data_IF_503018332340
#
_entry.id   IF_503018332340
#
_cell.length_a   1.000
_cell.length_b   1.000
_cell.length_c   1.000
_cell.angle_alpha   90.00
_cell.angle_beta   90.00
_cell.angle_gamma   90.00
#
_symmetry.space_group_name_H-M   'P 1'
#
loop_
_entity.id
_entity.type
_entity.pdbx_description
1 polymer ?
#
# COMPACT_ATOMS: atom_id res chain seq x y z
N UNK A 1 15.74 -19.34 6.10
CA UNK A 1 14.84 -18.67 5.02
C UNK A 1 13.71 -17.84 6.18
N UNK A 2 13.53 -17.35 6.77
CA UNK A 2 12.10 -16.75 6.96
C UNK A 2 10.66 -17.14 5.76
N UNK A 3 9.86 -17.56 6.85
CA UNK A 3 8.67 -17.34 5.75
C UNK A 3 7.68 -15.99 5.65
N UNK A 4 7.79 -16.20 4.25
CA UNK A 4 6.88 -14.97 4.30
C UNK A 4 5.36 -14.57 4.64
N UNK A 5 5.10 -13.14 5.19
CA UNK A 5 4.19 -13.24 6.09
C UNK A 5 3.26 -12.30 4.71
N UNK A 6 2.04 -12.95 4.87
CA UNK A 6 1.08 -12.42 3.80
C UNK A 6 0.29 -11.36 4.70
N UNK A 7 -0.01 -10.26 3.99
CA UNK A 7 -0.99 -9.10 4.22
C UNK A 7 -2.54 -9.47 4.70
N UNK A 8 -3.24 -9.12 5.69
CA UNK A 8 -4.34 -9.71 6.31
C UNK A 8 -5.70 -9.09 5.24
N UNK A 9 -5.42 -7.75 4.28
CA UNK A 9 -5.81 -7.49 3.10
C UNK A 9 -5.56 -7.90 1.79
N UNK A 10 -6.98 -7.72 0.84
CA UNK A 10 -6.65 -7.65 -0.06
C UNK A 10 -6.10 -6.43 -0.85
N UNK A 11 -5.00 -6.24 -1.18
CA UNK A 11 -4.62 -4.90 -1.96
C UNK A 11 -4.06 -4.72 -3.28
N UNK A 12 -4.69 -3.59 -3.88
CA UNK A 12 -4.11 -3.53 -5.54
C UNK A 12 -2.46 -3.45 -5.10
N UNK A 13 -1.70 -3.61 -6.07
CA UNK A 13 -0.20 -2.76 -5.87
C UNK A 13 0.75 -3.81 -5.01
N UNK A 14 -0.20 -5.12 -3.91
CA UNK A 14 0.80 -6.02 -3.27
C UNK A 14 1.83 -6.11 -3.61
N UNK A 15 3.02 -6.09 -2.84
CA UNK A 15 4.72 -6.34 -3.49
C UNK A 15 4.58 -7.76 -2.19
N UNK A 16 4.26 -8.34 -2.02
CA UNK A 16 4.16 -9.62 -1.75
C UNK A 16 4.86 -10.64 -2.60
N UNK A 17 4.79 -10.89 -3.65
CA UNK A 17 5.59 -11.54 -4.79
C UNK A 17 6.87 -11.22 -5.24
N UNK A 18 6.93 -9.92 -5.01
CA UNK A 18 8.50 -8.90 -5.25
C UNK A 18 9.07 -8.54 -3.91
N UNK A 19 8.68 -9.26 -3.04
CA UNK A 19 9.38 -9.00 -1.68
C UNK A 19 11.17 -9.25 -1.25
N UNK A 20 10.99 -10.30 -1.77
CA UNK A 20 12.52 -10.87 -1.91
C UNK A 20 13.62 -10.26 -3.23
N UNK A 21 13.10 -9.95 -4.29
CA UNK A 21 13.93 -8.93 -5.03
C UNK A 21 14.05 -7.61 -4.70
N UNK A 22 13.16 -7.18 -4.18
CA UNK A 22 12.86 -5.49 -3.39
C UNK A 22 13.46 -5.48 -1.54
N UNK A 23 13.50 -6.57 -1.11
CA UNK A 23 14.43 -6.20 0.00
C UNK A 23 15.96 -6.11 0.00
N UNK A 24 16.72 -6.92 -1.44
CA UNK A 24 17.94 -6.73 -1.52
C UNK A 24 18.14 -4.71 -1.76
N UNK A 25 17.08 -4.12 -2.50
CA UNK A 25 17.19 -2.85 -2.50
C UNK A 25 16.80 -1.93 -2.06
N UNK A 26 16.31 -2.34 -0.88
CA UNK A 26 16.69 -1.87 0.72
C UNK A 26 17.81 -1.76 1.58
N UNK A 27 18.18 0.19 1.39
CA UNK A 27 19.29 0.28 2.86
C UNK A 27 19.13 -0.60 3.99
N UNK A 28 20.36 -0.41 4.78
CA UNK A 28 19.82 -0.81 5.91
C UNK A 28 19.37 0.31 6.70
N UNK A 29 18.72 0.23 8.21
CA UNK A 29 18.73 1.27 8.96
C UNK A 29 18.25 0.85 10.43
N UNK A 30 17.46 2.15 10.92
CA UNK A 30 17.10 1.65 12.44
C UNK A 30 15.25 1.69 11.94
N UNK A 31 14.99 2.47 11.07
CA UNK A 31 13.42 2.56 11.15
C UNK A 31 12.83 2.80 9.60
N UNK A 32 12.16 1.73 9.28
CA UNK A 32 11.64 1.86 8.13
C UNK A 32 10.44 2.72 8.04
N UNK A 33 10.51 4.13 6.79
CA UNK A 33 9.00 5.23 6.93
C UNK A 33 8.80 4.58 5.39
N UNK A 34 7.19 4.11 5.49
CA UNK A 34 6.46 3.87 4.31
C UNK A 34 5.29 5.09 4.48
N UNK A 35 5.68 5.93 3.57
CA UNK A 35 4.26 7.13 3.08
C UNK A 35 3.31 6.65 2.48
N UNK A 36 3.38 5.29 1.98
CA UNK A 36 1.83 4.82 1.06
C UNK A 36 2.12 3.07 1.74
N UNK A 37 1.95 2.98 2.81
CA UNK A 37 2.12 1.37 3.26
C UNK A 37 1.06 0.68 2.79
N UNK A 38 -0.29 0.95 2.15
CA UNK A 38 -1.19 -0.13 1.56
C UNK A 38 -1.40 -1.10 2.89
N UNK A 39 -1.34 -2.31 2.29
CA UNK A 39 -1.83 -3.70 2.93
C UNK A 39 -0.28 -4.11 3.64
N UNK A 40 0.90 -3.06 3.23
CA UNK A 40 2.00 -3.50 4.25
C UNK A 40 2.52 -4.59 4.39
N UNK A 41 2.75 -4.52 3.09
CA UNK A 41 3.31 -6.07 2.10
C UNK A 41 5.11 -6.37 2.75
N UNK A 42 5.47 -4.84 2.44
CA UNK A 42 7.27 -4.62 2.84
C UNK A 42 7.39 -4.62 4.52
N UNK A 43 7.02 -3.84 5.27
CA UNK A 43 6.65 -3.75 6.85
C UNK A 43 6.58 -5.33 7.26
N UNK A 44 5.57 -5.89 6.80
CA UNK A 44 5.08 -7.62 6.87
C UNK A 44 6.51 -8.43 6.79
N UNK A 45 7.69 -7.80 6.38
CA UNK A 45 8.52 -9.10 5.97
C UNK A 45 9.72 -8.10 5.32
N UNK A 46 10.32 -7.17 6.29
CA UNK A 46 11.43 -6.98 6.80
C UNK A 46 12.03 -6.72 7.70
N UNK A 47 12.71 -6.56 8.84
CA UNK A 47 13.18 -6.87 10.03
C UNK A 47 13.81 -5.70 10.66
N UNK A 48 13.07 -4.27 10.83
CA UNK A 48 13.90 -2.99 10.44
C UNK A 48 13.33 -3.13 12.71
N UNK A 49 14.06 -2.01 13.35
CA UNK A 49 13.42 -2.34 15.02
C UNK A 49 12.61 -1.36 14.86
N UNK A 50 12.10 -0.35 14.40
CA UNK A 50 10.79 0.12 14.21
C UNK A 50 10.36 0.43 12.61
N UNK A 51 8.78 0.97 12.76
CA UNK A 51 8.38 1.45 11.43
C UNK A 51 7.54 2.93 11.55
N UNK A 52 7.89 3.65 10.80
CA UNK A 52 6.58 4.91 10.71
C UNK A 52 5.41 4.45 9.80
N UNK A 53 4.50 4.13 9.88
CA UNK A 53 3.41 3.53 8.73
C UNK A 53 2.67 4.74 8.16
N UNK A 54 2.48 5.24 6.86
CA UNK A 54 1.07 6.14 6.97
C UNK A 54 0.69 5.67 5.08
N UNK A 55 -0.62 6.40 5.15
CA UNK A 55 -1.57 6.38 4.23
C UNK A 55 -2.69 7.46 4.39
N UNK A 56 -2.97 8.32 3.54
CA UNK A 56 -3.81 9.14 3.21
C UNK A 56 -5.26 8.12 4.00
N UNK A 57 -5.49 6.97 3.74
CA UNK A 57 -6.53 6.35 4.23
C UNK A 57 -6.71 6.02 5.40
N UNK A 58 -7.68 6.98 5.87
CA UNK A 58 -8.15 7.02 7.72
C UNK A 58 -8.97 5.73 7.92
N UNK A 59 -9.36 4.74 7.07
CA UNK A 59 -10.49 3.48 7.27
C UNK A 59 -9.11 2.31 7.42
N UNK A 60 -8.21 2.29 6.75
CA UNK A 60 -7.13 1.68 6.74
C UNK A 60 -6.17 1.74 7.96
N UNK A 61 -5.28 3.05 8.50
CA UNK A 61 -5.04 3.51 10.09
C UNK A 61 -5.77 3.32 10.44
N UNK A 62 -6.83 3.25 11.25
CA UNK A 62 -7.73 3.09 12.19
C UNK A 62 -7.72 1.40 12.50
N UNK A 63 -8.36 0.79 11.11
CA UNK A 63 -8.40 -0.29 11.21
C UNK A 63 -6.72 -0.81 11.60
N UNK A 64 -5.54 -0.69 11.56
CA UNK A 64 -4.36 -0.96 11.69
C UNK A 64 -4.12 -0.59 13.36
N UNK A 65 -4.38 0.84 13.48
CA UNK A 65 -4.72 1.15 15.45
C UNK A 65 -5.23 0.06 16.00
N UNK A 66 -6.54 -0.26 15.72
CA UNK A 66 -7.23 -1.26 16.03
C UNK A 66 -6.94 -2.76 16.41
N UNK A 67 -5.95 -2.92 15.09
CA UNK A 67 -5.41 -4.62 15.65
C UNK A 67 -4.33 -4.63 16.22
N UNK A 68 -3.41 -3.44 16.04
CA UNK A 68 -2.46 -3.42 17.14
C UNK A 68 -2.79 -3.36 18.34
N UNK A 69 -3.74 -2.45 19.23
CA UNK A 69 -4.31 -2.60 20.40
C UNK A 69 -5.38 -2.80 21.13
N UNK A 70 -6.02 -3.86 20.15
CA UNK A 70 -7.38 -4.64 20.72
C UNK A 70 -7.67 -5.87 19.75
N UNK A 71 -6.41 -6.42 19.83
CA UNK A 71 -6.78 -7.93 18.77
C UNK A 71 -7.63 -9.14 18.79
N UNK A 72 -7.55 -9.33 19.89
CA UNK A 72 -8.69 -10.10 20.35
C UNK A 72 -10.03 -9.96 20.10
N UNK A 73 -10.53 -9.13 20.59
CA UNK A 73 -11.70 -8.15 20.85
C UNK A 73 -12.12 -8.12 19.11
N UNK A 74 -10.99 -7.52 18.31
CA UNK A 74 -11.37 -6.84 16.80
C UNK A 74 -11.27 -8.15 15.92
N UNK A 75 -10.60 -9.23 16.20
CA UNK A 75 -10.44 -10.88 15.35
C UNK A 75 -11.72 -11.30 15.49
N UNK A 76 -12.45 -11.70 16.92
CA UNK A 76 -13.54 -12.05 17.10
C UNK A 76 -15.20 -11.08 16.18
N UNK A 77 -14.98 -10.29 16.36
CA UNK A 77 -15.81 -9.53 16.00
C UNK A 77 -15.95 -9.31 14.42
N UNK A 78 -14.63 -9.43 14.02
CA UNK A 78 -14.46 -9.96 12.39
C UNK A 78 -15.02 -11.06 11.56
N UNK A 79 -14.70 -12.15 12.91
CA UNK A 79 -14.93 -13.14 12.44
C UNK A 79 -16.15 -13.83 12.41
N UNK A 80 -17.45 -13.18 13.28
CA UNK A 80 -17.91 -13.30 12.95
C UNK A 80 -18.98 -12.96 11.55
N UNK A 81 -18.65 -12.04 11.03
CA UNK A 81 -18.74 -11.21 9.54
C UNK A 81 -18.76 -12.36 8.65
N UNK A 82 -17.34 -13.70 8.85
CA UNK A 82 -17.26 -14.51 8.35
C UNK A 82 -18.35 -16.43 8.03
N UNK A 83 -19.09 -16.10 8.27
CA UNK A 83 -20.68 -16.79 8.39
C UNK A 83 -21.20 -16.74 6.62
N UNK A 84 -22.01 -17.82 6.24
CA UNK A 84 -22.55 -18.24 5.32
C UNK A 84 -23.23 -17.10 4.82
N UNK A 85 -24.17 -17.03 6.02
CA UNK A 85 -25.35 -15.55 5.87
C UNK A 85 -24.41 -14.72 5.33
N UNK A 86 -23.54 -14.11 5.67
CA UNK A 86 -22.91 -12.67 5.48
C UNK A 86 -22.10 -12.87 4.28
N UNK A 87 -22.01 -14.01 3.60
CA UNK A 87 -21.83 -14.81 2.26
C UNK A 87 -23.03 -14.02 0.90
N UNK A 88 -23.36 -13.38 1.62
CA UNK A 88 -25.11 -12.85 0.40
C UNK A 88 -25.22 -11.22 0.06
N UNK A 89 -25.36 -11.33 -0.93
CA UNK A 89 -25.26 -9.44 -1.93
C UNK A 89 -26.16 -8.59 -0.71
N UNK A 90 -27.83 -9.05 -0.42
CA UNK A 90 -28.23 -7.95 0.27
C UNK A 90 -27.69 -7.54 1.55
N UNK A 91 -27.39 -8.87 1.97
CA UNK A 91 -26.13 -8.70 3.41
C UNK A 91 -24.95 -7.77 3.42
N UNK A 92 -24.33 -7.83 1.92
CA UNK A 92 -23.33 -6.82 1.59
C UNK A 92 -23.49 -5.34 1.31
N UNK A 93 -24.86 -5.28 0.75
CA UNK A 93 -25.09 -3.92 0.44
C UNK A 93 -25.85 -3.04 1.86
N UNK A 94 -26.23 -4.19 2.91
CA UNK A 94 -27.00 -3.72 4.10
C UNK A 94 -25.23 -3.16 4.80
N UNK A 95 -24.33 -4.16 4.65
CA UNK A 95 -23.00 -3.80 5.83
C UNK A 95 -22.24 -2.85 4.95
N UNK A 96 -22.42 -2.24 3.42
CA UNK A 96 -21.92 -1.13 3.01
C UNK A 96 -22.80 0.01 3.49
N UNK A 97 -23.96 0.09 3.11
CA UNK A 97 -24.65 0.96 3.95
C UNK A 97 -24.44 1.53 5.68
N UNK A 98 -24.37 0.49 5.94
CA UNK A 98 -24.02 0.68 7.50
C UNK A 98 -22.45 1.67 7.66
N UNK A 99 -21.35 0.92 6.94
CA UNK A 99 -19.98 1.11 6.73
C UNK A 99 -20.19 2.68 6.71
N UNK A 100 -21.26 3.25 5.47
CA UNK A 100 -21.22 4.19 4.83
C UNK A 100 -21.97 5.71 5.87
N UNK A 101 -22.68 5.24 6.91
CA UNK A 101 -23.59 5.65 8.16
C UNK A 101 -22.65 6.16 9.27
N UNK A 102 -21.81 4.50 9.43
CA UNK A 102 -21.02 4.91 10.92
C UNK A 102 -20.39 5.53 11.18
N UNK A 103 -19.91 6.44 12.30
CA UNK A 103 -18.85 6.95 12.66
C UNK A 103 -17.44 6.24 13.58
N UNK A 104 -18.27 5.52 14.19
CA UNK A 104 -17.43 4.29 14.93
C UNK A 104 -16.22 3.55 14.25
N UNK A 105 -15.21 3.80 14.76
CA UNK A 105 -14.14 3.46 14.27
C UNK A 105 -13.65 1.84 14.98
N UNK A 106 -14.54 1.48 15.35
CA UNK A 106 -14.00 -0.20 15.78
C UNK A 106 -14.95 -0.41 14.51
N UNK A 107 -16.54 -0.50 14.40
CA UNK A 107 -17.45 -1.25 13.60
C UNK A 107 -17.21 -0.96 12.31
N UNK A 108 -16.51 0.60 11.89
CA UNK A 108 -15.81 0.93 10.31
C UNK A 108 -15.20 -0.08 10.47
N UNK A 109 -14.04 -0.34 11.04
CA UNK A 109 -13.15 -1.42 10.69
C UNK A 109 -13.56 -2.57 11.10
N UNK A 110 -14.13 -3.14 11.47
CA UNK A 110 -14.75 -4.47 11.01
C UNK A 110 -14.90 -5.02 9.79
N UNK A 111 -16.27 -4.01 9.34
CA UNK A 111 -17.08 -4.08 8.30
C UNK A 111 -15.78 -3.76 6.63
N UNK A 112 -14.62 -2.74 7.03
CA UNK A 112 -13.92 -2.98 5.86
C UNK A 112 -13.11 -3.87 5.88
N UNK A 113 -12.67 -5.06 6.52
CA UNK A 113 -12.14 -5.98 6.38
C UNK A 113 -13.59 -7.03 6.06
N UNK A 114 -15.01 -7.10 6.34
CA UNK A 114 -15.27 -7.85 5.80
C UNK A 114 -15.82 -7.65 3.88
N UNK A 115 -15.88 -5.88 3.88
CA UNK A 115 -15.78 -5.69 2.34
C UNK A 115 -14.98 -5.89 1.63
N UNK A 116 -13.53 -5.79 2.27
CA UNK A 116 -12.51 -6.18 1.14
C UNK A 116 -12.45 -7.63 0.97
N UNK A 117 -12.82 -8.32 1.65
CA UNK A 117 -12.95 -9.86 1.33
C UNK A 117 -14.05 -10.62 0.63
N UNK A 118 -15.04 -9.81 0.97
CA UNK A 118 -16.54 -10.09 -0.01
C UNK A 118 -16.95 -9.27 -1.32
N UNK A 119 -16.14 -8.12 -1.31
CA UNK A 119 -15.93 -7.26 -2.31
C UNK A 119 -15.48 -7.70 -3.48
N UNK A 120 -15.96 -6.99 -5.02
CA UNK A 120 -15.15 -7.27 -6.32
C UNK A 120 -13.69 -6.95 -6.53
N UNK A 121 -13.09 -7.67 -6.46
CA UNK A 121 -11.50 -7.91 -6.26
C UNK A 121 -10.84 -7.10 -5.02
N UNK A 122 -11.11 -6.91 -4.33
CA UNK A 122 -10.90 -6.61 -2.50
C UNK A 122 -10.57 -4.95 -3.30
N UNK A 123 -11.11 -4.39 -4.08
CA UNK A 123 -10.98 -3.44 -3.88
C UNK A 123 -11.18 -2.48 -3.00
N UNK A 124 -10.53 -1.11 -2.68
CA UNK A 124 -10.82 0.28 -1.87
C UNK A 124 -11.16 1.03 -2.77
N UNK A 125 -12.60 1.54 -2.59
CA UNK A 125 -12.67 2.84 -3.67
C UNK A 125 -13.91 3.00 -3.06
N UNK A 126 -13.86 4.73 -2.76
CA UNK A 126 -14.90 5.68 -2.36
C UNK A 126 -15.39 6.44 -3.46
N UNK A 127 -16.25 7.44 -3.22
CA UNK A 127 -17.19 8.00 -4.12
C UNK A 127 -15.95 10.26 -3.66
N UNK A 128 -16.97 10.61 -4.43
CA UNK A 128 -16.45 12.11 -4.40
C UNK A 128 -16.70 12.45 -2.97
N UNK A 129 -17.99 11.46 -2.53
CA UNK A 129 -18.60 12.06 -1.19
C UNK A 129 -17.81 11.30 -0.06
N UNK A 130 -17.40 10.77 -0.33
CA UNK A 130 -16.51 9.87 0.86
C UNK A 130 -17.14 8.49 1.30
N UNK A 131 -18.01 7.90 0.55
CA UNK A 131 -19.03 6.64 0.63
C UNK A 131 -18.16 5.80 -0.06
N UNK A 132 -17.75 4.25 0.72
CA UNK A 132 -17.47 3.12 -0.13
C UNK A 132 -18.68 2.81 -1.04
N UNK A 133 -18.38 2.45 -2.51
CA UNK A 133 -18.89 1.73 -3.23
C UNK A 133 -18.87 0.75 -3.76
N UNK A 134 -17.75 -0.16 -3.23
CA UNK A 134 -16.92 -0.86 -4.50
C UNK A 134 -18.41 -2.60 -4.21
N UNK A 135 -18.77 -2.98 -5.42
CA UNK A 135 -20.01 -3.88 -5.33
C UNK A 135 -19.48 -5.45 -4.97
N UNK A 136 -20.45 -6.07 -4.88
CA UNK A 136 -20.61 -7.73 -4.06
C UNK A 136 -19.46 -8.21 -5.35
N UNK A 137 -18.23 -9.50 -4.91
CA UNK A 137 -17.59 -9.62 -5.50
C UNK A 137 -17.84 -11.27 -5.83
N UNK A 138 -19.57 -12.02 -5.45
CA UNK A 138 -19.86 -13.41 -5.66
C UNK A 138 -18.93 -14.62 -5.33
N UNK A 139 -17.63 -14.20 -4.26
CA UNK A 139 -16.75 -15.31 -4.23
C UNK A 139 -17.68 -16.82 -3.54
N UNK A 140 -16.96 -17.74 -3.91
CA UNK A 140 -17.62 -19.33 -3.10
C UNK A 140 -17.40 -19.35 -1.62
N UNK A 141 -16.55 -18.81 -1.11
CA UNK A 141 -15.74 -18.90 0.26
C UNK A 141 -14.56 -17.85 0.53
N UNK A 142 -15.45 -16.56 1.03
CA UNK A 142 -14.22 -15.46 1.38
C UNK A 142 -13.67 -16.21 2.86
N UNK A 143 -12.06 -15.85 2.39
CA UNK A 143 -11.14 -16.39 3.40
C UNK A 143 -10.86 -15.35 4.77
N UNK A 144 -11.41 -15.80 5.79
CA UNK A 144 -10.80 -15.05 7.01
C UNK A 144 -9.31 -14.92 7.28
N UNK A 145 -8.65 -13.89 7.39
CA UNK A 145 -7.37 -13.87 7.54
C UNK A 145 -6.95 -13.63 8.84
N UNK A 146 -7.39 -15.05 9.97
CA UNK A 146 -7.11 -14.75 11.74
C UNK A 146 -5.70 -14.69 11.55
N UNK A 147 -4.41 -15.91 11.07
CA UNK A 147 -3.59 -15.88 11.21
C UNK A 147 -2.48 -14.37 10.70
N UNK A 148 -2.62 -13.80 9.72
CA UNK A 148 -2.51 -12.91 9.00
C UNK A 148 -2.69 -11.68 10.05
N UNK A 149 -3.75 -11.49 10.64
CA UNK A 149 -4.14 -10.97 11.63
C UNK A 149 -3.62 -10.76 12.84
N UNK A 150 -3.31 -12.04 13.52
CA UNK A 150 -2.18 -12.79 14.61
C UNK A 150 -0.94 -11.27 14.41
N UNK A 151 -0.22 -12.15 13.46
CA UNK A 151 1.13 -11.99 12.58
C UNK A 151 0.99 -10.36 12.61
N UNK A 152 0.21 -9.78 12.11
CA UNK A 152 0.11 -8.03 11.84
C UNK A 152 0.18 -7.67 13.17
N UNK A 153 -0.39 -8.17 14.26
CA UNK A 153 -0.76 -7.30 15.69
C UNK A 153 1.07 -7.49 16.33
N UNK A 154 1.59 -8.78 15.69
CA UNK A 154 2.76 -9.10 17.09
C UNK A 154 3.59 -7.87 15.91
N UNK A 155 3.89 -7.92 15.36
CA UNK A 155 4.44 -6.82 14.15
C UNK A 155 4.19 -5.23 14.29
N UNK A 156 3.42 -5.52 14.59
CA UNK A 156 2.67 -3.64 15.20
C UNK A 156 2.91 -3.16 16.24
N UNK A 157 3.38 -4.15 17.16
CA UNK A 157 4.02 -3.36 18.28
C UNK A 157 5.34 -2.49 18.12
N UNK A 158 6.39 -2.92 17.21
CA UNK A 158 7.54 -1.99 16.53
C UNK A 158 7.08 -0.97 15.89
N UNK A 159 5.82 -0.42 15.26
CA UNK A 159 5.09 0.42 14.61
C UNK A 159 4.34 1.37 14.87
N UNK A 160 4.51 2.91 14.65
CA UNK A 160 3.76 3.96 14.38
C UNK A 160 2.82 3.80 13.03
N UNK A 161 1.60 4.19 13.31
CA UNK A 161 0.65 4.72 12.32
C UNK A 161 -0.31 5.88 12.29
N UNK A 162 0.72 6.41 11.02
CA UNK A 162 -0.43 7.75 11.31
C UNK A 162 -1.12 8.18 9.26
N UNK A 163 -2.66 8.96 9.72
CA UNK A 163 -3.04 9.26 8.50
C UNK A 163 -2.71 10.22 8.25
N UNK A 164 -1.45 10.32 7.47
CA UNK A 164 -1.04 12.15 7.05
C UNK A 164 -0.76 11.56 5.24
N UNK A 165 -0.16 12.34 4.74
CA UNK A 165 -0.15 12.52 3.09
C UNK A 165 1.79 12.55 3.11
N UNK A 166 1.96 11.42 1.72
CA UNK A 166 3.54 11.33 1.66
C UNK A 166 4.33 12.56 1.82
N UNK A 167 3.52 13.73 1.77
CA UNK A 167 4.59 14.92 2.24
C UNK A 167 4.68 15.28 3.34
N UNK A 168 3.92 14.97 4.42
CA UNK A 168 4.19 15.11 5.68
C UNK A 168 4.81 13.96 6.41
N UNK A 169 4.28 12.69 5.77
CA UNK A 169 5.62 11.36 6.22
C UNK A 169 6.73 12.06 5.91
N UNK A 170 7.21 12.41 5.24
CA UNK A 170 8.87 12.93 4.63
C UNK A 170 9.06 13.83 5.47
N UNK A 171 8.49 15.09 6.38
CA UNK A 171 8.80 15.71 7.41
C UNK A 171 9.03 15.19 8.88
N UNK A 172 8.53 14.09 8.93
CA UNK A 172 8.43 12.77 10.24
C UNK A 172 9.71 12.16 10.15
N UNK A 173 10.45 11.71 8.87
CA UNK A 173 11.76 11.42 9.09
C UNK A 173 12.72 11.58 9.78
N UNK A 174 13.96 11.24 10.22
CA UNK A 174 14.78 11.46 11.17
C UNK A 174 15.89 10.80 10.91
N UNK A 175 17.47 11.15 11.09
CA UNK A 175 18.39 10.45 10.62
C UNK A 175 18.40 9.02 11.59
N UNK A 176 18.99 8.23 10.27
CA UNK A 176 19.12 6.53 10.87
C UNK A 176 17.65 6.15 9.83
N UNK A 177 16.77 7.11 9.36
CA UNK A 177 15.64 6.26 8.78
C UNK A 177 16.07 5.38 7.35
N UNK A 178 15.08 4.63 6.76
CA UNK A 178 14.77 4.26 5.27
C UNK A 178 13.53 4.21 4.63
N UNK A 179 13.50 5.18 3.63
CA UNK A 179 11.97 5.65 2.93
C UNK A 179 11.62 4.80 2.05
N UNK A 180 11.17 4.19 2.07
CA UNK A 180 10.10 3.21 0.82
C UNK A 180 9.00 3.94 0.36
N UNK A 181 8.73 4.20 -0.83
CA UNK A 181 7.57 4.83 -1.46
C UNK A 181 7.10 3.58 -2.41
N UNK A 182 5.69 3.38 -2.11
CA UNK A 182 5.05 2.53 -3.15
C UNK A 182 3.70 3.60 -3.77
N UNK A 183 3.90 4.93 -4.50
CA UNK A 183 2.83 5.41 -4.75
C UNK A 183 1.87 4.61 -5.52
N UNK A 184 0.55 5.61 -5.75
CA UNK A 184 -0.29 4.70 -7.30
C UNK A 184 0.59 4.52 -8.50
N UNK A 185 0.54 3.80 -9.01
CA UNK A 185 1.41 3.96 -10.56
C UNK A 185 1.27 4.69 -11.10
N UNK A 186 2.46 5.24 -12.07
CA UNK A 186 2.06 6.05 -12.66
C UNK A 186 1.42 5.58 -14.58
N UNK A 187 0.50 6.51 -15.19
CA UNK A 187 -0.15 5.72 -16.18
C UNK A 187 0.77 5.27 -17.15
N UNK A 188 0.41 4.13 -17.64
CA UNK A 188 0.90 3.47 -18.73
C UNK A 188 0.81 4.17 -20.06
N UNK A 189 1.60 4.37 -21.07
CA UNK A 189 1.07 4.94 -22.27
C UNK A 189 0.11 3.78 -22.79
N UNK A 190 -1.44 4.46 -23.22
CA UNK A 190 -2.45 3.98 -23.72
C UNK A 190 -2.20 5.13 -24.82
N UNK A 191 -2.41 4.31 -25.92
CA UNK A 191 -3.06 4.37 -27.47
C UNK A 191 -4.38 5.03 -27.10
N UNK A 192 -4.96 6.16 -26.57
CA UNK A 192 -6.54 6.69 -26.69
C UNK A 192 -6.25 7.98 -25.60
N UNK A 193 -5.87 8.91 -26.05
CA UNK A 193 -6.08 10.74 -25.32
C UNK A 193 -5.79 10.77 -24.04
N UNK A 194 -4.65 11.66 -24.17
CA UNK A 194 -4.36 12.85 -23.33
C UNK A 194 -5.38 13.45 -23.07
N UNK A 195 -6.35 12.98 -21.83
CA UNK A 195 -7.57 13.37 -21.43
C UNK A 195 -7.52 13.38 -19.72
N UNK A 196 -6.54 14.74 -19.44
CA UNK A 196 -6.10 15.24 -18.19
C UNK A 196 -7.63 15.38 -17.39
N UNK A 197 -8.19 14.40 -17.14
CA UNK A 197 -9.41 14.57 -16.08
C UNK A 197 -7.78 14.42 -14.61
N UNK A 198 -8.04 15.49 -14.02
CA UNK A 198 -7.52 16.12 -12.52
C UNK A 198 -8.94 15.41 -11.65
N UNK A 199 -8.52 14.00 -11.43
CA UNK A 199 -9.64 13.58 -10.23
C UNK A 199 -8.43 13.27 -9.27
N UNK A 200 -9.58 13.14 -8.00
CA UNK A 200 -8.88 12.98 -6.98
C UNK A 200 -8.09 11.45 -6.71
N UNK A 201 -7.00 11.73 -7.06
CA UNK A 201 -5.96 10.75 -7.39
C UNK A 201 -4.37 11.66 -7.32
N UNK A 202 -3.99 10.30 -7.05
CA UNK A 202 -2.34 10.59 -7.48
C UNK A 202 -1.84 11.16 -9.33
N UNK A 203 -1.22 12.44 -9.20
CA UNK A 203 -1.28 12.67 -10.42
C UNK A 203 0.21 13.01 -11.18
N UNK A 204 0.56 13.16 -12.02
CA UNK A 204 1.79 13.33 -12.52
C UNK A 204 3.00 14.38 -11.88
N UNK A 205 1.81 15.15 -11.41
CA UNK A 205 2.36 16.67 -10.67
C UNK A 205 3.12 15.84 -9.11
N UNK A 206 2.25 15.18 -8.69
CA UNK A 206 2.53 14.49 -7.42
C UNK A 206 3.84 13.12 -7.49
N UNK A 207 3.75 12.36 -8.73
CA UNK A 207 4.68 11.65 -8.99
C UNK A 207 6.03 12.32 -8.98
N UNK A 208 6.49 13.57 -9.87
CA UNK A 208 7.74 14.56 -10.16
C UNK A 208 7.69 15.55 -8.35
N UNK A 209 6.74 15.37 -7.60
CA UNK A 209 7.03 16.09 -6.33
C UNK A 209 7.56 15.22 -5.62
N UNK A 210 7.07 13.96 -5.28
CA UNK A 210 7.70 12.22 -4.69
C UNK A 210 8.80 12.30 -5.42
N UNK A 211 9.49 12.37 -6.55
CA UNK A 211 10.92 12.54 -6.90
C UNK A 211 12.02 13.54 -6.15
N UNK A 212 11.18 14.83 -6.39
CA UNK A 212 12.25 16.08 -5.90
C UNK A 212 12.02 15.90 -4.08
N UNK A 213 11.23 15.54 -3.43
CA UNK A 213 11.12 15.56 -1.86
C UNK A 213 12.48 13.97 -1.62
N UNK A 214 12.14 13.08 -2.36
CA UNK A 214 13.25 11.78 -2.38
C UNK A 214 14.40 12.04 -2.41
N UNK A 215 14.53 13.01 -3.31
CA UNK A 215 16.16 13.54 -3.72
C UNK A 215 16.11 14.49 -2.84
N UNK A 216 16.04 15.24 -2.56
CA UNK A 216 16.37 16.15 -1.51
C UNK A 216 16.86 15.57 0.00
N UNK A 217 15.77 14.30 0.23
CA UNK A 217 16.06 14.00 1.35
C UNK A 217 17.31 13.44 1.71
N UNK A 218 17.75 12.47 0.47
CA UNK A 218 18.44 11.79 0.42
C UNK A 218 20.21 12.44 0.34
N UNK A 219 20.05 13.93 -0.48
CA UNK A 219 21.11 14.65 -0.58
C UNK A 219 21.21 15.29 0.87
N UNK A 220 20.45 16.03 1.36
CA UNK A 220 20.32 16.98 2.16
C UNK A 220 20.07 16.72 3.63
N UNK A 221 19.58 15.36 3.65
CA UNK A 221 19.26 14.69 5.35
C UNK A 221 19.86 13.31 5.14
N UNK A 222 20.73 12.90 4.35
CA UNK A 222 21.45 11.73 4.18
C UNK A 222 20.54 10.55 4.55
N UNK A 223 18.94 10.35 4.12
CA UNK A 223 18.15 9.66 4.44
C UNK A 223 18.27 8.75 3.28
N UNK A 224 17.97 7.42 2.60
CA UNK A 224 18.14 7.20 1.84
C UNK A 224 16.31 6.53 1.39
N UNK A 225 15.87 6.55 -0.07
CA UNK A 225 14.24 6.95 -0.22
C UNK A 225 14.87 5.92 -1.62
N UNK A 226 13.74 4.91 -1.38
CA UNK A 226 13.37 3.56 -2.54
C UNK A 226 12.60 3.32 -2.94
N UNK A 227 12.20 3.91 -4.15
CA UNK A 227 10.78 4.13 -4.60
C UNK A 227 10.17 3.16 -5.82
N UNK A 228 9.70 2.53 -5.91
CA UNK A 228 9.14 1.57 -6.68
C UNK A 228 8.16 1.99 -7.57
N UNK A 229 8.21 1.91 -8.82
CA UNK A 229 7.20 2.09 -10.11
C UNK A 229 6.74 1.12 -11.21
N UNK A 230 6.35 1.75 -12.02
CA UNK A 230 6.20 0.95 -13.32
C UNK A 230 7.62 1.21 -13.89
N UNK A 231 8.07 0.11 -15.19
CA UNK A 231 9.50 0.58 -15.72
C UNK A 231 8.63 1.16 -16.99
N UNK A 232 9.06 2.55 -16.96
CA UNK A 232 8.63 3.07 -18.05
C UNK A 232 9.66 3.93 -18.86
N UNK A 233 9.55 4.87 -20.26
CA UNK A 233 10.38 5.99 -20.28
C UNK A 233 10.10 6.81 -19.44
N UNK A 234 8.82 7.44 -18.53
CA UNK A 234 8.52 8.59 -18.18
C UNK A 234 8.95 8.16 -16.34
N UNK A 235 8.56 7.15 -16.02
CA UNK A 235 9.04 6.75 -14.70
C UNK A 235 10.65 7.08 -14.78
N UNK A 236 11.52 6.45 -15.75
CA UNK A 236 13.01 6.55 -15.74
C UNK A 236 13.22 7.88 -15.64
N UNK A 237 12.53 8.64 -16.69
CA UNK A 237 12.39 10.19 -16.84
C UNK A 237 12.58 11.16 -15.27
N UNK A 238 11.10 10.62 -14.79
CA UNK A 238 11.23 11.08 -13.46
C UNK A 238 12.00 10.86 -11.94
N UNK A 239 12.39 9.79 -12.27
CA UNK A 239 13.55 9.28 -11.18
C UNK A 239 15.00 9.33 -11.90
N UNK A 240 15.17 9.99 -12.56
CA UNK A 240 16.60 10.27 -13.50
C UNK A 240 17.43 10.85 -11.81
N UNK A 241 18.49 10.51 -12.29
CA UNK A 241 19.53 11.06 -11.14
C UNK A 241 19.62 9.41 -9.81
N UNK A 242 18.77 8.48 -9.86
CA UNK A 242 18.54 7.75 -8.53
C UNK A 242 19.19 6.68 -9.36
N UNK A 243 19.70 5.49 -8.28
CA UNK A 243 20.09 4.63 -9.29
C UNK A 243 19.02 3.72 -9.44
N UNK A 244 19.18 3.45 -10.64
CA UNK A 244 17.66 2.39 -11.34
C UNK A 244 18.31 0.98 -11.72
N UNK A 245 16.96 0.08 -11.07
CA UNK A 245 17.23 -1.48 -11.37
C UNK A 245 15.89 -1.48 -11.75
N UNK A 246 15.52 -2.82 -12.38
CA UNK A 246 14.54 -3.44 -13.29
C UNK A 246 14.32 -4.97 -12.68
N UNK A 247 13.43 -4.90 -11.95
CA UNK A 247 12.62 -6.39 -11.62
C UNK A 247 11.58 -6.64 -12.16
N UNK A 248 11.55 -8.01 -13.19
CA UNK A 248 10.66 -8.27 -14.36
C UNK A 248 9.49 -9.16 -13.55
N UNK A 249 8.46 -8.94 -13.56
CA UNK A 249 7.02 -9.37 -12.44
C UNK A 249 6.16 -9.81 -13.83
N UNK A 250 5.68 -10.97 -13.22
CA UNK A 250 4.59 -11.67 -13.52
C UNK A 250 3.46 -10.97 -13.32
N UNK A 251 2.83 -10.21 -13.54
CA UNK A 251 1.26 -9.58 -13.23
C UNK A 251 0.31 -10.54 -13.44
N UNK A 252 -0.77 -11.17 -12.54
CA UNK A 252 -1.71 -11.60 -13.40
C UNK A 252 -3.33 -10.58 -12.99
N UNK A 253 -2.99 -9.71 -14.11
CA UNK A 253 -4.03 -8.74 -14.07
C UNK A 253 -4.69 -8.70 -15.50
N UNK A 254 -4.92 -9.57 -16.20
CA UNK A 254 -6.06 -9.73 -17.23
C UNK A 254 -7.07 -11.08 -17.14
N UNK A 255 -7.79 -11.01 -17.66
CA UNK A 255 -9.15 -12.09 -17.46
C UNK A 255 -9.15 -12.77 -18.92
N UNK A 256 -8.00 -12.63 -19.76
CA UNK A 256 -7.81 -13.65 -20.45
C UNK A 256 -6.46 -13.95 -20.48
N UNK A 257 -6.29 -15.61 -20.74
CA UNK A 257 -4.91 -15.90 -20.19
C UNK A 257 -3.81 -15.87 -21.35
N UNK A 258 -4.13 -15.38 -22.30
CA UNK A 258 -3.13 -14.69 -23.64
C UNK A 258 -2.66 -13.89 -23.63
N UNK A 259 -3.18 -12.59 -23.05
CA UNK A 259 -2.96 -11.31 -22.37
C UNK A 259 -2.03 -11.26 -21.26
N UNK A 260 -1.47 -11.89 -20.95
CA UNK A 260 -0.51 -11.79 -19.56
C UNK A 260 0.97 -11.07 -19.99
N UNK A 261 0.75 -9.66 -19.95
CA UNK A 261 2.07 -9.12 -20.27
C UNK A 261 3.08 -8.94 -19.20
N UNK A 262 4.15 -9.64 -19.17
CA UNK A 262 5.30 -9.03 -18.03
C UNK A 262 5.23 -7.64 -17.99
N UNK A 263 5.09 -6.92 -17.07
CA UNK A 263 5.64 -5.63 -16.65
C UNK A 263 6.42 -5.38 -15.66
N UNK A 264 7.29 -4.65 -16.31
CA UNK A 264 8.75 -4.29 -15.78
C UNK A 264 8.34 -3.65 -14.22
N UNK A 265 9.03 -3.99 -13.04
CA UNK A 265 9.01 -2.77 -12.17
C UNK A 265 10.27 -2.12 -12.01
N UNK A 266 10.48 -0.66 -11.46
CA UNK A 266 11.18 0.42 -11.89
C UNK A 266 11.51 0.43 -10.05
N UNK A 267 12.54 0.08 -9.84
CA UNK A 267 13.46 0.18 -8.71
C UNK A 267 14.22 1.35 -8.51
N UNK A 268 13.72 2.45 -7.79
CA UNK A 268 14.33 3.61 -8.03
C UNK A 268 15.40 4.47 -6.61
N UNK A 269 16.86 4.17 -6.18
CA UNK A 269 17.27 4.77 -5.27
C UNK A 269 17.98 5.42 -5.05
N UNK A 270 17.78 6.80 -4.33
CA UNK A 270 18.21 7.94 -3.79
C UNK A 270 19.12 7.39 -2.75
N UNK A 271 20.12 7.52 -2.57
CA UNK A 271 21.39 7.90 -1.49
C UNK A 271 22.33 8.72 -1.42
N UNK A 272 23.64 8.79 -0.62
CA UNK A 272 23.86 10.14 -0.50
C UNK A 272 25.13 9.51 -1.89
N UNK A 273 25.40 8.37 -2.45
CA UNK A 273 26.35 8.80 -3.86
C UNK A 273 25.59 9.67 -4.73
N UNK A 274 24.55 10.19 -4.88
CA UNK A 274 23.89 10.99 -5.81
C UNK A 274 24.79 11.81 -5.43
N UNK A 275 26.05 12.22 -6.25
CA UNK A 275 26.21 13.42 -6.84
C UNK A 275 25.41 13.99 -8.13
N UNK A 276 24.64 15.54 -7.71
CA UNK A 276 24.54 15.94 -8.79
C UNK A 276 25.73 15.95 -10.19
N UNK A 277 24.79 16.02 -11.08
CA UNK A 277 25.73 16.03 -12.31
C UNK A 277 26.36 17.10 -12.71
N UNK A 278 27.19 17.92 -12.33
CA UNK A 278 28.16 18.82 -12.27
C UNK A 278 29.23 18.82 -10.81
N UNK A 279 29.69 17.56 -10.33
CA UNK A 279 30.90 17.47 -9.77
C UNK A 279 32.20 17.26 -11.19
#
# INVERSE_FOLDING_TARGET
MSKKQRAFLKWAGGKFKLIEALSKHLPEGDRLVEPFVGAGSVFLNTDYTTYLLCDINQDLINLYKIVQTEPDKYIAAAKAMFVPEMNDKEAYYKVRTEFNLTKDPFIRSVYFLYMNRHGFNGLCRYNRKGGFNVPFGSYKKPYFPEKELRAFSEKAQAAEFKCVGYEEAFELTVQGDVVYCDPPYAPLPSKASFTTYVGAGFSLDDQALLARKSRHTAIDRGIPVLISNHDTPLTRELYHGASLDTIKVQRNISQKGSARKKVDELMALYDQRYHGEND
#
